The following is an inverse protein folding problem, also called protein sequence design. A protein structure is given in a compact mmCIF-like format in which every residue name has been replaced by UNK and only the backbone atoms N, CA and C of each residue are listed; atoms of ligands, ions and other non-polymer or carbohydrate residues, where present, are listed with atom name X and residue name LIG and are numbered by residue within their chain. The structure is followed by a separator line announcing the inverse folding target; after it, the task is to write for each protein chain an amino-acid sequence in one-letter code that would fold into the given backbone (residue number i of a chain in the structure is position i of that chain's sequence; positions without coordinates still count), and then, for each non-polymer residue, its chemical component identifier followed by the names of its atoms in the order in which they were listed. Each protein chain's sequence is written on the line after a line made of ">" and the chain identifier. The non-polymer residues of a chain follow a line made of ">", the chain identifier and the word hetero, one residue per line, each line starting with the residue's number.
data_IF_073507266800
#
_entry.id   IF_073507266800
#
_cell.length_a   1.000
_cell.length_b   1.000
_cell.length_c   1.000
_cell.angle_alpha   90.00
_cell.angle_beta   90.00
_cell.angle_gamma   90.00
#
_symmetry.space_group_name_H-M   'P 1'
#
loop_
_entity.id
_entity.type
_entity.pdbx_description
1 polymer ?
#
# COMPACT_ATOMS: atom_id res chain seq x y z
N UNK A 1 1.80 -12.74 21.52
CA UNK A 1 2.79 -13.74 20.45
C UNK A 1 3.54 -12.91 19.15
N UNK A 2 4.95 -13.02 19.48
CA UNK A 2 5.89 -12.23 19.16
C UNK A 2 5.83 -12.04 17.63
N UNK A 3 5.28 -13.02 16.85
CA UNK A 3 4.73 -13.02 15.56
C UNK A 3 3.97 -12.40 14.66
N UNK A 4 3.29 -11.60 15.62
CA UNK A 4 2.23 -10.54 15.33
C UNK A 4 2.68 -9.46 14.75
N UNK A 5 4.27 -9.39 15.26
CA UNK A 5 4.66 -8.13 14.67
C UNK A 5 5.52 -7.48 13.53
N UNK A 6 5.13 -8.80 12.78
CA UNK A 6 5.95 -8.63 11.54
C UNK A 6 5.03 -9.16 10.32
N UNK A 7 4.13 -8.85 10.62
CA UNK A 7 2.97 -8.73 9.46
C UNK A 7 3.33 -8.34 7.95
N UNK A 8 3.78 -9.09 6.95
CA UNK A 8 4.27 -8.47 5.73
C UNK A 8 3.25 -7.65 4.65
N UNK A 9 1.85 -7.83 5.14
CA UNK A 9 1.07 -6.98 4.62
C UNK A 9 0.76 -7.64 3.41
N UNK A 10 -0.58 -6.94 2.84
CA UNK A 10 -1.64 -7.62 2.01
C UNK A 10 -0.98 -7.06 0.40
N UNK A 11 -0.56 -7.29 -0.42
CA UNK A 11 -0.15 -6.71 -1.84
C UNK A 11 -1.76 -6.36 -2.19
N UNK A 12 -2.25 -4.80 -2.40
CA UNK A 12 -3.26 -3.89 -2.98
C UNK A 12 -2.66 -3.03 -4.09
N UNK A 13 -3.42 -2.96 -4.95
CA UNK A 13 -3.14 -1.55 -5.50
C UNK A 13 -3.90 -0.11 -5.19
N UNK A 14 -3.51 0.66 -5.15
CA UNK A 14 -3.90 2.14 -5.18
C UNK A 14 -5.81 2.09 -4.78
N UNK A 15 -6.15 1.36 -6.22
CA UNK A 15 -7.14 1.58 -7.06
C UNK A 15 -8.08 0.64 -6.20
N UNK A 16 -7.54 -0.34 -5.49
CA UNK A 16 -8.33 -1.19 -4.42
C UNK A 16 -8.77 -0.33 -2.79
N UNK A 17 -8.43 0.63 -2.85
CA UNK A 17 -8.78 0.88 -1.67
C UNK A 17 -9.97 1.98 -1.66
N UNK A 18 -10.72 1.48 -2.01
CA UNK A 18 -12.05 2.29 -1.72
C UNK A 18 -13.14 1.93 -0.45
N UNK A 19 -13.65 2.68 -0.02
CA UNK A 19 -14.74 2.50 1.17
C UNK A 19 -15.50 1.16 1.44
N UNK A 20 -15.57 0.51 -0.23
CA UNK A 20 -16.52 -0.46 -0.37
C UNK A 20 -16.00 -1.53 -0.21
N UNK A 21 -14.52 -1.29 -0.59
CA UNK A 21 -13.18 -2.66 -0.61
C UNK A 21 -12.81 -3.29 0.48
N UNK A 22 -12.86 -4.67 0.83
CA UNK A 22 -12.75 -5.79 1.95
C UNK A 22 -11.58 -5.28 2.61
N UNK A 23 -10.63 -5.05 1.70
CA UNK A 23 -8.88 -3.97 2.41
C UNK A 23 -8.96 -2.72 2.93
N UNK A 24 -10.53 -2.10 3.00
CA UNK A 24 -10.64 -0.91 3.78
C UNK A 24 -11.23 -0.80 5.10
N UNK A 25 -9.98 -1.53 5.97
CA UNK A 25 -10.45 -1.61 7.08
C UNK A 25 -9.64 -1.09 7.97
N UNK A 26 -10.02 -0.64 9.34
CA UNK A 26 -9.44 -0.11 10.17
C UNK A 26 -8.07 -1.50 11.10
N UNK A 27 -6.91 -0.67 10.67
CA UNK A 27 -5.65 -1.48 11.20
C UNK A 27 -5.06 -2.46 10.15
N UNK A 28 -5.49 -2.53 8.88
CA UNK A 28 -5.66 -3.16 7.86
C UNK A 28 -3.93 -3.45 8.02
N UNK A 29 -3.33 -4.31 7.95
CA UNK A 29 -1.60 -4.32 7.50
C UNK A 29 -1.77 -4.48 5.30
N UNK A 30 -1.30 -3.14 4.99
CA UNK A 30 -0.99 -3.63 3.69
C UNK A 30 0.14 -3.08 3.23
N UNK A 31 0.09 -3.75 2.01
CA UNK A 31 1.66 -3.21 0.91
C UNK A 31 1.43 -2.60 -0.25
N UNK A 32 1.23 -1.26 -0.12
CA UNK A 32 0.94 0.03 -1.67
C UNK A 32 2.21 -0.05 -2.13
N UNK A 33 2.14 0.35 -3.50
CA UNK A 33 3.48 0.91 -4.45
C UNK A 33 2.73 2.01 -5.03
N UNK A 34 3.01 3.42 -5.16
CA UNK A 34 3.29 3.98 -5.99
C UNK A 34 4.38 4.97 -6.39
N UNK A 35 3.71 6.15 -7.17
CA UNK A 35 4.80 7.39 -7.43
C UNK A 35 4.57 8.42 -6.44
N UNK A 36 5.55 8.87 -5.67
CA UNK A 36 5.60 10.19 -4.57
C UNK A 36 5.21 11.13 -5.45
N UNK A 37 4.33 11.60 -5.11
CA UNK A 37 3.73 12.86 -5.85
C UNK A 37 4.32 14.56 -5.07
N UNK A 38 4.00 14.22 -3.77
CA UNK A 38 4.45 15.29 -2.96
C UNK A 38 4.82 13.99 -1.40
N UNK A 39 6.28 15.29 -0.64
CA UNK A 39 6.22 15.08 0.22
C UNK A 39 6.39 16.13 1.52
N UNK A 40 6.03 16.61 2.51
CA UNK A 40 5.91 17.33 3.70
C UNK A 40 6.51 16.98 4.50
N UNK A 41 7.85 17.54 4.78
CA UNK A 41 8.92 17.27 5.77
C UNK A 41 8.33 17.66 7.65
N UNK A 42 7.66 18.49 7.48
CA UNK A 42 7.25 18.90 8.62
C UNK A 42 6.24 17.88 9.75
N UNK A 43 5.39 16.91 8.67
CA UNK A 43 4.21 16.53 8.86
C UNK A 43 5.01 15.09 8.83
N UNK A 44 5.85 14.82 7.94
CA UNK A 44 6.48 13.29 7.23
C UNK A 44 4.93 12.95 6.89
N UNK A 45 3.83 13.65 5.51
CA UNK A 45 3.48 13.13 5.36
C UNK A 45 3.73 12.67 3.68
N UNK A 46 3.60 11.85 3.03
CA UNK A 46 3.73 11.48 1.70
C UNK A 46 2.51 11.13 1.04
N UNK A 47 2.37 11.77 -0.53
CA UNK A 47 1.32 11.57 -1.02
C UNK A 47 1.95 10.61 -2.00
N UNK A 48 1.39 9.24 -2.57
CA UNK A 48 1.49 8.32 -3.57
C UNK A 48 0.25 8.51 -4.82
N UNK A 49 0.98 8.02 -5.77
CA UNK A 49 0.08 8.17 -6.96
C UNK A 49 0.12 6.99 -7.46
N UNK A 50 -1.28 6.16 -8.48
CA UNK A 50 -1.19 5.20 -8.87
C UNK A 50 -1.90 5.65 -9.93
N UNK A 51 -1.93 6.01 -11.41
CA UNK A 51 -3.05 6.67 -12.14
C UNK A 51 -3.85 7.87 -11.46
N UNK A 52 -5.38 7.39 -11.58
CA UNK A 52 -5.79 8.50 -10.91
C UNK A 52 -6.15 8.04 -8.91
N UNK A 53 -5.81 6.87 -8.84
CA UNK A 53 -5.85 7.04 -7.16
C UNK A 53 -4.60 6.97 -6.71
N UNK A 54 -5.23 8.03 -5.08
CA UNK A 54 -3.52 8.27 -4.70
C UNK A 54 -3.92 7.66 -2.51
N UNK A 55 -2.59 7.92 -2.77
CA UNK A 55 -2.76 7.62 -0.79
C UNK A 55 -2.03 8.20 -0.24
N UNK A 56 -2.46 8.80 1.01
CA UNK A 56 -1.43 9.66 2.23
C UNK A 56 -0.79 8.37 2.80
N UNK A 57 0.86 9.00 3.14
CA UNK A 57 1.48 8.05 4.15
C UNK A 57 2.24 8.64 5.08
N UNK A 58 1.78 8.39 5.99
CA UNK A 58 2.55 8.83 7.55
C UNK A 58 4.46 8.29 7.35
N UNK A 59 5.16 9.24 7.38
CA UNK A 59 6.28 8.06 7.16
C UNK A 59 7.69 8.48 8.56
N UNK A 60 6.59 8.81 9.48
CA UNK A 60 7.69 9.63 10.64
C UNK A 60 8.30 8.81 11.26
N UNK A 61 8.03 7.44 10.75
CA UNK A 61 8.78 6.29 11.30
C UNK A 61 10.30 5.87 10.37
N UNK A 62 10.20 6.25 9.24
CA UNK A 62 10.86 5.76 8.40
C UNK A 62 11.91 7.22 8.21
N UNK A 63 12.72 7.89 8.95
CA UNK A 63 13.52 9.00 8.49
C UNK A 63 15.26 8.74 8.02
N UNK A 64 15.34 7.44 7.73
CA UNK A 64 16.47 7.12 7.31
C UNK A 64 16.07 7.29 5.50
N UNK A 65 15.24 7.27 4.91
CA UNK A 65 14.67 7.33 3.62
C UNK A 65 14.50 8.69 3.21
N UNK A 66 15.45 9.04 1.94
CA UNK A 66 15.62 10.33 1.08
C UNK A 66 14.05 10.34 0.34
N UNK A 67 13.25 11.01 0.80
CA UNK A 67 12.14 10.59 -0.33
C UNK A 67 12.28 11.68 -1.76
N UNK A 68 11.86 11.37 -2.64
CA UNK A 68 12.40 11.83 -3.84
C UNK A 68 10.57 11.78 -4.39
N UNK A 69 10.31 13.32 -5.16
CA UNK A 69 9.13 13.52 -5.97
C UNK A 69 9.47 12.69 -7.26
N UNK A 70 8.72 12.05 -7.56
CA UNK A 70 8.27 11.58 -9.06
C UNK A 70 9.34 9.68 -8.63
N UNK A 71 9.49 9.39 -8.07
CA UNK A 71 10.19 7.88 -7.66
C UNK A 71 9.14 7.17 -7.47
N UNK A 72 9.24 6.02 -7.40
CA UNK A 72 8.44 5.36 -7.49
C UNK A 72 8.84 4.41 -5.70
N UNK A 73 8.01 4.34 -4.68
CA UNK A 73 8.14 3.98 -3.55
C UNK A 73 7.08 2.81 -3.24
N UNK A 74 7.29 1.94 -2.32
CA UNK A 74 6.68 0.61 -2.03
C UNK A 74 6.51 0.66 -0.76
N UNK A 75 5.47 0.80 0.21
CA UNK A 75 5.54 1.20 1.77
C UNK A 75 4.53 -0.08 2.57
N UNK A 76 4.56 -1.00 3.68
CA UNK A 76 4.04 -1.74 4.32
C UNK A 76 3.80 -0.68 5.53
N UNK A 77 2.67 -0.98 5.70
CA UNK A 77 1.87 -0.61 7.58
C UNK A 77 0.48 -0.81 7.60
N UNK A 78 0.28 0.33 8.21
CA UNK A 78 -1.82 -0.23 9.25
C UNK A 78 -2.09 0.86 8.51
N UNK A 79 -3.80 0.94 7.88
CA UNK A 79 -4.29 1.71 7.56
C UNK A 79 -5.04 2.49 8.57
N UNK A 80 -5.02 3.72 8.84
CA UNK A 80 -5.63 4.64 9.51
C UNK A 80 -6.68 5.17 8.81
N UNK A 81 -8.39 5.23 8.98
CA UNK A 81 -9.50 5.35 8.62
C UNK A 81 -10.18 6.14 9.51
N UNK A 82 -10.56 7.67 9.08
CA UNK A 82 -10.88 8.36 9.93
C UNK A 82 -12.35 8.60 9.63
N UNK A 83 -12.87 9.40 10.44
CA UNK A 83 -14.50 9.30 10.31
C UNK A 83 -15.37 9.53 9.26
N UNK A 84 -14.57 10.60 8.59
CA UNK A 84 -14.85 10.85 7.14
C UNK A 84 -14.09 10.14 5.72
N UNK A 85 -13.80 9.08 5.83
CA UNK A 85 -12.89 8.08 5.14
C UNK A 85 -12.19 8.62 4.88
N UNK A 86 -11.53 9.54 5.33
CA UNK A 86 -10.31 9.82 5.00
C UNK A 86 -8.90 8.45 5.25
N UNK A 87 -8.21 8.19 4.50
CA UNK A 87 -6.97 7.24 4.77
C UNK A 87 -5.87 7.77 4.68
N UNK A 88 -5.31 6.91 5.79
CA UNK A 88 -3.45 7.12 5.96
C UNK A 88 -2.65 5.78 6.26
N UNK A 89 -2.17 5.72 5.30
CA UNK A 89 -1.05 4.56 5.90
C UNK A 89 -0.28 5.01 6.61
N UNK A 90 0.15 4.60 8.22
CA UNK A 90 1.25 4.70 8.58
C UNK A 90 2.08 3.20 8.71
N UNK A 91 3.00 4.51 7.76
CA UNK A 91 4.25 2.80 6.90
C UNK A 91 5.52 2.79 8.22
N UNK A 92 5.31 1.33 8.35
CA UNK A 92 6.65 0.69 9.06
C UNK A 92 7.99 0.80 8.21
N UNK A 93 7.94 0.34 6.96
CA UNK A 93 8.96 -0.47 6.06
C UNK A 93 8.47 1.30 5.06
N UNK A 94 9.37 1.31 4.29
CA UNK A 94 9.65 1.81 3.14
C UNK A 94 10.89 1.87 2.27
N UNK A 95 10.66 1.95 0.91
CA UNK A 95 11.75 1.24 -0.11
C UNK A 95 11.39 1.83 -1.54
N UNK A 96 12.37 2.48 -1.79
CA UNK A 96 12.35 2.74 -3.40
C UNK A 96 12.63 1.59 -4.19
N UNK A 97 11.39 1.61 -5.39
CA UNK A 97 11.62 0.97 -6.28
C UNK A 97 11.98 1.12 -7.54
N UNK A 98 12.18 2.39 -8.24
CA UNK A 98 12.21 2.79 -9.18
C UNK A 98 12.64 1.81 -10.09
N UNK A 99 13.01 1.73 -11.29
CA UNK A 99 13.05 0.34 -12.21
C UNK A 99 11.97 -1.03 -12.11
N UNK A 100 11.04 -0.28 -11.23
CA UNK A 100 9.76 -1.07 -11.46
C UNK A 100 9.14 -1.09 -12.37
N UNK A 101 8.42 -2.00 -12.96
CA UNK A 101 7.18 -1.43 -14.24
C UNK A 101 5.70 -1.60 -13.49
N UNK A 102 5.59 -0.96 -12.84
CA UNK A 102 3.98 -0.48 -11.72
C UNK A 102 3.17 -1.07 -12.94
N UNK A 103 2.93 -1.10 -13.75
CA UNK A 103 1.59 -1.67 -14.35
C UNK A 103 2.32 -3.16 -14.82
N UNK A 104 3.11 -3.63 -14.95
CA UNK A 104 3.20 -4.49 -14.82
C UNK A 104 3.18 -5.26 -13.32
N UNK A 105 3.77 -4.76 -12.87
CA UNK A 105 3.28 -5.27 -11.53
C UNK A 105 1.91 -5.59 -10.42
N UNK A 106 0.83 -4.60 -11.25
CA UNK A 106 -0.28 -4.68 -10.65
C UNK A 106 -0.60 -5.62 -11.41
N UNK A 107 -0.55 -5.41 -12.85
CA UNK A 107 -1.02 -6.93 -13.60
C UNK A 107 -0.58 -8.22 -12.88
N UNK A 108 0.51 -8.10 -12.58
CA UNK A 108 0.59 -9.65 -12.18
C UNK A 108 -0.13 -9.71 -10.32
N UNK A 109 -0.62 -8.59 -9.80
CA UNK A 109 -0.84 -9.09 -8.69
C UNK A 109 -2.54 -9.41 -8.68
N UNK A 110 -3.36 -8.56 -9.80
CA UNK A 110 -4.36 -8.82 -9.86
C UNK A 110 -4.58 -10.46 -10.73
N UNK A 111 -3.46 -10.94 -11.45
CA UNK A 111 -3.61 -12.57 -12.35
C UNK A 111 -3.22 -13.62 -11.07
N UNK A 112 -2.30 -13.11 -9.79
CA UNK A 112 -2.29 -13.92 -8.46
C UNK A 112 -3.34 -14.15 -7.51
N UNK A 113 -4.59 -12.91 -7.90
CA UNK A 113 -5.58 -13.04 -7.31
C UNK A 113 -6.44 -14.19 -7.87
N UNK A 114 -6.68 -13.45 -9.13
CA UNK A 114 -7.77 -14.74 -9.59
C UNK A 114 -6.79 -16.31 -9.93
N UNK A 115 -6.04 -16.48 -9.76
CA UNK A 115 -5.33 -17.82 -9.44
C UNK A 115 -5.74 -18.45 -8.32
N UNK A 116 -4.95 -17.47 -7.09
CA UNK A 116 -5.86 -17.98 -5.71
C UNK A 116 -7.26 -18.63 -6.03
N UNK A 117 -8.44 -17.72 -6.50
CA UNK A 117 -9.33 -17.74 -5.69
C UNK A 117 -9.76 -18.82 -6.87
N UNK A 118 -9.53 -19.15 -7.83
CA UNK A 118 -9.71 -20.78 -8.56
C UNK A 118 -8.94 -21.96 -8.12
N UNK A 119 -8.16 -21.84 -7.45
CA UNK A 119 -7.49 -22.66 -6.36
C UNK A 119 -8.54 -23.04 -5.39
N UNK A 120 -8.90 -22.03 -4.75
CA UNK A 120 -9.93 -22.28 -3.48
C UNK A 120 -11.03 -22.84 -4.04
N UNK A 121 -11.64 -22.24 -5.10
CA UNK A 121 -13.15 -22.61 -5.56
C UNK A 121 -12.77 -23.95 -5.56
N UNK A 122 -11.92 -24.66 -6.78
CA UNK A 122 -11.35 -26.21 -7.49
C UNK A 122 -11.24 -27.00 -5.80
N UNK A 123 -10.94 -26.63 -4.39
CA UNK A 123 -10.65 -27.37 -3.61
C UNK A 123 -11.84 -27.49 -2.88
N UNK A 124 -13.23 -26.13 -3.38
CA UNK A 124 -14.61 -26.35 -2.20
C UNK A 124 -15.31 -27.41 -3.09
N UNK A 125 -15.18 -27.99 -4.46
CA UNK A 125 -15.92 -29.04 -5.21
C UNK A 125 -15.29 -30.63 -5.08
#
# INVERSE_FOLDING_TARGET
>A
MASSTLKPGVPITLRELEPSSDVFKQGASLRVTGNLQSYDVESAIAVIQDGSASLKVDTQHLRDISFRTNSTYQFIGELLIRPDNDAILQARVGRNVDGLDLNLYQQSLIIRRQHEATLLNSRRA
#
